data_IF_533778318022
#
_entry.id   IF_533778318022
#
_cell.length_a   1.000
_cell.length_b   1.000
_cell.length_c   1.000
_cell.angle_alpha   90.00
_cell.angle_beta   90.00
_cell.angle_gamma   90.00
#
_symmetry.space_group_name_H-M   'P 1'
#
loop_
_entity.id
_entity.type
_entity.pdbx_description
1 polymer ?
#
# COMPACT_ATOMS: atom_id res chain seq x y z
N UNK A 1 -3.26 -16.72 -10.59
CA UNK A 1 -1.90 -17.39 -11.52
C UNK A 1 -2.51 -19.17 -12.09
N UNK A 2 -2.34 -20.01 -11.13
CA UNK A 2 -2.30 -21.28 -11.62
C UNK A 2 -3.50 -21.98 -12.16
N UNK A 3 -4.69 -21.61 -11.67
CA UNK A 3 -6.20 -21.72 -12.23
C UNK A 3 -5.94 -21.59 -13.92
N UNK A 4 -5.34 -20.24 -14.10
CA UNK A 4 -5.50 -19.00 -15.58
C UNK A 4 -4.34 -19.84 -16.51
N UNK A 5 -3.27 -21.19 -15.96
CA UNK A 5 -2.06 -21.43 -16.37
C UNK A 5 -1.14 -20.57 -16.70
N UNK A 6 -1.05 -19.62 -15.63
CA UNK A 6 -0.16 -18.15 -15.55
C UNK A 6 1.01 -18.82 -14.95
N UNK A 7 1.99 -18.05 -15.27
CA UNK A 7 3.74 -18.04 -15.06
C UNK A 7 2.99 -17.50 -13.01
N UNK A 8 3.42 -18.62 -12.22
CA UNK A 8 3.25 -18.24 -11.12
C UNK A 8 4.67 -17.88 -10.44
N UNK A 9 5.71 -18.14 -10.68
CA UNK A 9 6.66 -17.48 -10.01
C UNK A 9 6.64 -15.87 -10.72
N UNK A 10 6.46 -15.47 -12.20
CA UNK A 10 6.14 -13.89 -11.94
C UNK A 10 5.06 -13.14 -11.41
N UNK A 11 4.05 -14.18 -10.97
CA UNK A 11 2.91 -13.22 -10.32
C UNK A 11 3.32 -13.07 -8.75
N UNK A 12 4.15 -14.15 -8.13
CA UNK A 12 4.35 -13.95 -6.85
C UNK A 12 5.80 -13.03 -6.47
N UNK A 13 6.49 -12.84 -7.47
CA UNK A 13 7.38 -12.08 -7.53
C UNK A 13 7.28 -10.99 -7.41
N UNK A 14 6.12 -10.18 -8.55
CA UNK A 14 5.03 -8.88 -7.90
C UNK A 14 4.44 -9.06 -6.88
N UNK A 15 3.75 -10.09 -6.54
CA UNK A 15 2.97 -10.18 -5.43
C UNK A 15 3.89 -9.60 -4.29
N UNK A 16 4.89 -9.91 -3.61
CA UNK A 16 6.34 -9.79 -2.80
C UNK A 16 6.80 -8.27 -3.05
N UNK A 17 6.79 -7.77 -4.34
CA UNK A 17 7.63 -6.60 -4.51
C UNK A 17 6.24 -5.36 -4.83
N UNK A 18 5.23 -5.18 -4.58
CA UNK A 18 4.10 -4.74 -4.95
C UNK A 18 4.07 -3.22 -4.32
N UNK A 19 4.29 -3.69 -2.61
CA UNK A 19 3.92 -3.03 -1.00
C UNK A 19 5.02 -2.68 -0.56
N UNK A 20 6.12 -2.87 -1.53
CA UNK A 20 7.83 -1.94 -0.65
C UNK A 20 8.12 -1.10 0.08
N UNK A 21 7.01 0.00 -0.85
CA UNK A 21 7.39 1.13 -0.77
C UNK A 21 6.52 2.31 0.18
N UNK A 22 5.25 1.05 0.71
CA UNK A 22 4.57 2.02 1.74
C UNK A 22 5.42 2.51 2.71
N UNK A 23 4.47 3.54 3.25
CA UNK A 23 5.23 4.89 4.24
C UNK A 23 4.55 3.75 5.47
N UNK A 24 4.96 4.48 6.47
CA UNK A 24 4.93 3.97 7.75
C UNK A 24 3.28 4.82 7.86
N UNK A 25 2.78 3.87 8.79
CA UNK A 25 0.96 4.54 9.12
C UNK A 25 0.72 4.51 7.62
N UNK A 26 0.57 3.91 6.68
CA UNK A 26 -0.17 3.81 5.43
C UNK A 26 -0.25 5.16 4.64
N UNK A 27 -1.74 5.46 4.38
CA UNK A 27 -2.18 6.67 3.80
C UNK A 27 -1.57 7.55 4.19
N UNK A 28 -1.62 7.37 5.95
CA UNK A 28 -1.41 9.02 6.24
C UNK A 28 -0.01 9.22 6.27
N UNK A 29 1.25 8.29 5.84
CA UNK A 29 2.70 8.66 5.75
C UNK A 29 2.61 9.74 4.28
N UNK A 30 1.54 8.67 3.43
CA UNK A 30 2.20 8.75 2.15
C UNK A 30 1.34 10.19 1.74
N UNK A 31 -0.12 10.20 2.03
CA UNK A 31 -0.55 12.03 1.80
C UNK A 31 0.47 13.00 2.68
N UNK A 32 1.18 12.49 3.59
CA UNK A 32 2.12 13.46 4.29
C UNK A 32 3.18 13.89 3.42
N UNK A 33 3.75 13.08 2.96
CA UNK A 33 5.20 12.58 1.62
C UNK A 33 4.59 13.94 0.58
N UNK A 34 3.14 13.06 0.21
CA UNK A 34 3.17 13.19 -1.20
C UNK A 34 2.89 15.22 -0.80
N UNK A 35 2.25 15.66 -0.09
CA UNK A 35 2.34 16.92 0.09
C UNK A 35 3.39 17.95 0.44
N UNK A 36 4.62 16.97 0.90
CA UNK A 36 6.08 17.75 1.28
C UNK A 36 7.26 17.82 0.02
N UNK A 37 6.59 16.23 -0.97
CA UNK A 37 7.78 16.48 -2.17
C UNK A 37 7.13 17.03 -3.13
N UNK A 38 8.07 17.87 -3.90
CA UNK A 38 7.87 18.89 -5.49
C UNK A 38 7.91 17.55 -6.20
N UNK A 39 6.60 17.26 -6.49
CA UNK A 39 6.49 15.94 -7.43
C UNK A 39 5.00 15.27 -6.97
N UNK A 40 5.03 15.05 -5.86
CA UNK A 40 4.15 14.17 -4.85
C UNK A 40 5.43 13.20 -4.81
N UNK A 41 4.42 12.18 -3.80
CA UNK A 41 4.63 10.66 -2.91
C UNK A 41 3.88 9.41 -3.95
N UNK A 42 4.22 8.45 -4.19
CA UNK A 42 3.28 7.37 -4.50
C UNK A 42 3.79 5.53 -4.08
N UNK A 43 3.16 5.02 -3.38
CA UNK A 43 3.98 4.25 -2.52
C UNK A 43 4.77 2.72 -3.91
N UNK A 44 3.30 3.01 -5.00
CA UNK A 44 3.82 2.26 -6.07
C UNK A 44 5.23 2.77 -6.82
N UNK A 45 5.45 3.97 -6.80
CA UNK A 45 6.82 4.64 -7.67
C UNK A 45 7.51 4.33 -6.66
N UNK A 46 7.24 4.42 -4.97
CA UNK A 46 8.46 4.10 -3.89
C UNK A 46 9.09 2.48 -4.02
N UNK A 47 7.97 1.72 -4.85
CA UNK A 47 8.36 0.23 -4.65
C UNK A 47 9.52 0.23 -5.27
N UNK A 48 9.01 0.60 -6.86
CA UNK A 48 9.40 0.34 -7.96
C UNK A 48 11.11 0.88 -7.60
N UNK A 49 11.40 2.17 -6.85
CA UNK A 49 12.36 2.95 -6.50
C UNK A 49 13.09 1.94 -5.41
N UNK A 50 12.57 1.44 -4.52
CA UNK A 50 13.41 0.33 -3.95
C UNK A 50 14.11 -0.50 -4.34
N UNK A 51 13.42 -1.41 -5.40
CA UNK A 51 14.09 -2.43 -6.13
C UNK A 51 14.85 -2.11 -7.10
N UNK A 52 14.38 -1.06 -7.63
CA UNK A 52 15.62 -0.25 -8.60
C UNK A 52 17.03 0.31 -8.16
N UNK A 53 17.03 0.60 -6.69
CA UNK A 53 18.00 1.88 -6.34
C UNK A 53 18.55 1.45 -4.99
N UNK A 54 17.40 1.35 -3.88
CA UNK A 54 17.91 1.30 -2.29
C UNK A 54 18.40 0.16 -2.02
N UNK A 55 17.63 -1.08 -2.30
CA UNK A 55 18.00 -2.21 -2.14
C UNK A 55 19.55 -2.95 -3.09
N UNK A 56 20.17 -3.57 -2.55
CA UNK A 56 21.24 -4.11 -2.66
C UNK A 56 22.59 -3.62 -3.22
N UNK A 57 23.19 -3.20 -4.10
CA UNK A 57 24.43 -2.48 -4.80
C UNK A 57 23.68 -1.57 -5.42
N UNK A 58 22.69 -0.78 -5.36
CA UNK A 58 22.37 0.31 -6.26
C UNK A 58 21.26 -0.77 -7.04
N UNK A 59 20.14 -1.61 -6.29
CA UNK A 59 19.39 -2.06 -7.25
C UNK A 59 19.52 -3.80 -7.21
N UNK A 60 17.98 -4.31 -7.35
CA UNK A 60 18.41 -5.69 -7.72
C UNK A 60 18.28 -5.97 -8.75
N UNK A 61 18.02 -5.61 -9.66
CA UNK A 61 18.72 -5.98 -11.34
C UNK A 61 17.53 -7.26 -11.54
N UNK A 62 15.87 -6.70 -11.25
CA UNK A 62 14.71 -7.32 -11.71
C UNK A 62 14.38 -7.45 -13.13
N UNK A 63 13.90 -8.00 -13.59
CA UNK A 63 12.79 -8.25 -14.80
C UNK A 63 11.88 -7.51 -14.85
N UNK A 64 11.82 -6.90 -16.38
CA UNK A 64 11.47 -5.89 -16.65
C UNK A 64 9.65 -5.74 -16.41
N UNK A 65 8.91 -7.36 -16.50
CA UNK A 65 7.78 -7.86 -16.56
C UNK A 65 7.53 -7.67 -14.95
N UNK A 66 8.61 -8.34 -13.84
CA UNK A 66 8.33 -7.79 -12.68
C UNK A 66 8.31 -6.25 -11.90
N UNK A 67 9.10 -5.68 -12.47
CA UNK A 67 9.30 -3.68 -12.59
C UNK A 67 8.27 -3.59 -12.62
N UNK A 68 7.43 -3.85 -14.36
CA UNK A 68 6.62 -3.45 -14.85
C UNK A 68 5.30 -3.64 -13.84
N UNK A 69 5.11 -4.79 -13.51
CA UNK A 69 4.16 -5.33 -12.49
C UNK A 69 3.68 -4.46 -11.44
N UNK A 70 5.25 -4.73 -10.14
CA UNK A 70 5.39 -3.62 -9.14
C UNK A 70 4.61 -2.14 -9.32
N UNK A 71 5.18 -1.54 -10.39
CA UNK A 71 4.88 -0.46 -10.64
C UNK A 71 3.49 0.08 -11.28
N UNK A 72 2.59 -0.84 -11.95
CA UNK A 72 1.03 -0.95 -12.44
C UNK A 72 0.18 -1.42 -11.48
N UNK A 73 0.42 -2.44 -10.24
CA UNK A 73 -0.21 -2.80 -9.63
C UNK A 73 -1.32 -2.09 -8.97
N UNK A 74 -1.45 -0.62 -9.01
CA UNK A 74 -1.92 0.85 -8.43
C UNK A 74 -1.96 1.53 -9.37
N UNK A 75 -3.23 2.60 -9.45
CA UNK A 75 -3.15 3.78 -10.26
C UNK A 75 -3.91 3.55 -12.00
N UNK A 76 -3.96 4.37 -12.55
CA UNK A 76 -4.64 4.60 -14.41
C UNK A 76 -3.55 3.54 -15.10
N UNK A 77 -2.53 3.24 -14.49
CA UNK A 77 -1.54 1.97 -15.65
C UNK A 77 -1.83 1.00 -15.25
N UNK A 78 -2.14 -0.04 -16.28
CA UNK A 78 -1.92 -1.08 -16.68
C UNK A 78 -1.21 -2.45 -16.32
N UNK A 79 -1.02 -3.25 -15.60
CA UNK A 79 0.11 -3.94 -15.91
C UNK A 79 0.08 -4.60 -17.06
N UNK A 80 1.50 -4.83 -17.89
CA UNK A 80 1.48 -5.49 -19.15
C UNK A 80 1.49 -6.94 -19.64
N UNK A 81 1.38 -7.42 -18.46
CA UNK A 81 1.20 -9.54 -18.23
C UNK A 81 -0.03 -9.35 -17.75
N UNK A 82 -0.21 -10.67 -18.11
CA UNK A 82 -1.86 -10.88 -17.25
C UNK A 82 -1.13 -11.22 -15.40
N UNK A 83 -0.33 -11.60 -15.24
CA UNK A 83 0.19 -12.22 -14.15
C UNK A 83 0.20 -10.65 -13.22
N UNK A 84 0.73 -9.33 -13.66
CA UNK A 84 0.67 -8.48 -13.30
C UNK A 84 -1.20 -7.77 -13.07
N UNK A 85 -1.73 -8.03 -14.00
CA UNK A 85 -3.27 -8.06 -13.55
C UNK A 85 -3.72 -8.91 -12.56
N UNK A 86 -3.35 -10.00 -12.52
CA UNK A 86 -3.91 -10.95 -11.08
C UNK A 86 -3.27 -10.47 -10.34
N UNK A 87 -2.21 -10.15 -9.87
CA UNK A 87 -2.00 -9.27 -8.51
C UNK A 87 -2.57 -7.52 -8.42
N UNK A 88 -2.93 -6.89 -9.75
CA UNK A 88 -3.74 -6.39 -8.90
C UNK A 88 -5.09 -6.21 -8.39
N UNK A 89 -5.94 -7.13 -9.58
CA UNK A 89 -7.11 -7.88 -8.35
C UNK A 89 -6.69 -8.84 -7.05
N UNK A 90 -5.59 -9.38 -7.49
CA UNK A 90 -5.78 -10.01 -5.75
C UNK A 90 -5.06 -8.93 -4.50
N UNK A 91 -4.67 -8.49 -5.34
CA UNK A 91 -4.58 -7.17 -3.94
C UNK A 91 -5.79 -6.27 -3.69
N UNK A 92 -6.78 -5.69 -4.67
CA UNK A 92 -8.01 -5.39 -4.50
C UNK A 92 -8.42 -6.33 -3.50
N UNK A 93 -9.00 -7.42 -3.77
CA UNK A 93 -9.56 -8.85 -3.42
C UNK A 93 -9.12 -8.94 -1.51
N UNK A 94 -7.83 -8.66 -1.51
CA UNK A 94 -7.42 -9.01 -0.03
C UNK A 94 -7.67 -7.44 0.83
N UNK A 95 -7.29 -6.30 -0.01
CA UNK A 95 -7.68 -4.95 0.71
C UNK A 95 -9.11 -4.74 1.22
N UNK A 96 -10.25 -4.66 0.33
CA UNK A 96 -11.15 -4.79 0.67
C UNK A 96 -11.51 -5.73 1.82
N UNK A 97 -11.33 -6.85 1.84
CA UNK A 97 -11.89 -8.04 3.21
C UNK A 97 -11.25 -7.49 4.37
N UNK A 98 -9.76 -7.36 3.91
CA UNK A 98 -9.33 -6.91 5.24
C UNK A 98 -9.46 -5.76 5.81
N UNK A 99 -10.20 -4.85 5.22
CA UNK A 99 -10.31 -3.78 5.79
C UNK A 99 -11.96 -3.28 6.56
N UNK A 100 -12.84 -4.60 5.87
CA UNK A 100 -13.90 -4.53 6.72
C UNK A 100 -13.75 -5.56 7.60
N UNK A 101 -12.78 -6.54 7.66
CA UNK A 101 -12.39 -7.54 8.99
C UNK A 101 -11.99 -6.45 10.16
N UNK A 102 -11.27 -5.52 9.76
CA UNK A 102 -10.49 -4.54 10.94
C UNK A 102 -11.24 -3.47 11.16
N UNK A 103 -12.24 -3.11 10.40
CA UNK A 103 -13.40 -2.29 10.88
C UNK A 103 -14.72 -2.62 11.74
N UNK A 104 -14.39 -3.88 11.31
CA UNK A 104 -15.72 -4.76 12.50
C UNK A 104 -15.21 -5.00 13.93
N UNK A 105 -13.62 -5.18 13.47
CA UNK A 105 -13.15 -5.99 14.60
C UNK A 105 -13.03 -4.56 15.63
N UNK A 106 -12.91 -3.38 15.03
CA UNK A 106 -12.55 -1.97 15.99
C UNK A 106 -13.91 -1.62 16.32
N UNK A 107 -14.95 -2.07 16.10
CA UNK A 107 -16.35 -1.47 16.19
C UNK A 107 -16.83 -0.44 15.41
N UNK A 108 -16.30 0.15 14.57
CA UNK A 108 -16.60 1.31 13.51
C UNK A 108 -17.46 0.59 12.62
N UNK A 109 -17.78 -0.81 12.63
CA UNK A 109 -19.07 -1.03 11.25
C UNK A 109 -19.21 -2.54 12.43
N UNK A 110 -20.52 -2.30 12.02
CA UNK A 110 -21.55 -3.56 12.43
C UNK A 110 -21.87 -4.32 11.10
N UNK A 111 -21.99 -5.96 11.53
CA UNK A 111 -21.89 -6.67 10.16
C UNK A 111 -23.43 -6.47 9.48
N UNK A 112 -23.96 -6.08 9.91
CA UNK A 112 -25.81 -5.41 9.52
C UNK A 112 -25.53 -4.19 8.91
N UNK A 113 -24.47 -3.24 8.78
CA UNK A 113 -24.45 -2.02 8.26
C UNK A 113 -23.74 -2.15 6.64
N UNK A 114 -23.38 -3.45 6.42
CA UNK A 114 -22.77 -3.29 5.34
C UNK A 114 -23.72 -3.44 4.44
N UNK A 115 -23.78 -3.33 2.94
CA UNK A 115 -24.64 -3.40 1.58
C UNK A 115 -25.03 -4.54 1.20
N UNK A 116 -26.20 -4.52 1.46
CA UNK A 116 -27.36 -5.54 1.27
C UNK A 116 -26.62 -6.61 -0.02
N UNK A 117 -26.54 -5.53 -1.29
CA UNK A 117 -26.31 -6.27 -2.53
C UNK A 117 -25.31 -6.69 -2.73
N UNK A 118 -24.21 -6.12 -2.32
CA UNK A 118 -22.75 -6.93 -1.99
C UNK A 118 -22.58 -8.08 -1.23
N UNK A 119 -23.11 -8.15 -0.17
CA UNK A 119 -23.28 -9.02 0.69
C UNK A 119 -23.99 -10.34 -0.09
N UNK A 120 -24.88 -10.25 -0.91
CA UNK A 120 -25.47 -11.36 -1.49
C UNK A 120 -24.73 -11.83 -2.74
N UNK A 121 -23.85 -10.94 -3.59
CA UNK A 121 -23.22 -11.40 -4.65
C UNK A 121 -22.01 -11.84 -3.87
N UNK A 122 -21.11 -10.93 -2.98
CA UNK A 122 -19.72 -12.04 -2.69
C UNK A 122 -19.58 -12.63 -1.68
N UNK A 123 -20.99 -12.49 -0.60
CA UNK A 123 -20.89 -13.52 0.44
C UNK A 123 -21.08 -12.48 1.73
N UNK A 124 -21.52 -13.53 2.81
CA UNK A 124 -21.33 -12.94 3.74
C UNK A 124 -20.28 -12.92 5.05
N UNK A 125 -19.64 -14.30 5.12
CA UNK A 125 -18.21 -13.96 5.87
C UNK A 125 -17.19 -13.55 4.75
N UNK A 126 -16.09 -13.38 5.81
CA UNK A 126 -14.24 -12.94 4.94
C UNK A 126 -14.25 -14.25 3.74
N UNK A 127 -14.14 -15.45 3.94
CA UNK A 127 -14.12 -16.40 3.41
C UNK A 127 -15.00 -17.01 1.91
N UNK A 128 -16.44 -16.66 2.14
CA UNK A 128 -17.27 -16.60 1.25
C UNK A 128 -16.79 -15.71 0.23
N UNK A 129 -16.66 -14.26 0.63
CA UNK A 129 -16.03 -13.12 -0.20
C UNK A 129 -15.10 -13.34 -0.92
N UNK A 130 -13.85 -13.68 -0.30
CA UNK A 130 -12.78 -14.39 -1.15
C UNK A 130 -13.11 -15.16 -2.04
N UNK A 131 -13.73 -16.58 -1.51
CA UNK A 131 -13.92 -17.49 -2.39
C UNK A 131 -14.65 -17.23 -4.02
N UNK A 132 -15.63 -16.33 -3.75
CA UNK A 132 -16.66 -15.95 -4.97
C UNK A 132 -16.29 -14.96 -5.46
N UNK A 133 -14.84 -14.08 -4.92
CA UNK A 133 -14.46 -12.82 -5.48
C UNK A 133 -13.31 -14.05 -6.64
N UNK A 134 -12.92 -14.51 -6.52
CA UNK A 134 -11.57 -15.33 -6.99
C UNK A 134 -12.26 -16.42 -7.54
N UNK A 135 -13.46 -16.72 -7.77
CA UNK A 135 -14.03 -18.12 -7.93
C UNK A 135 -14.52 -17.24 -9.73
N UNK A 136 -14.73 -16.19 -9.14
CA UNK A 136 -15.09 -14.79 -10.62
C UNK A 136 -14.51 -14.80 -11.29
N UNK A 137 -13.20 -14.53 -10.81
CA UNK A 137 -11.80 -13.95 -11.88
C UNK A 137 -11.60 -15.61 -12.68
N UNK A 138 -11.50 -16.33 -12.07
CA UNK A 138 -10.76 -17.73 -12.50
C UNK A 138 -11.86 -18.04 -13.52
N UNK A 139 -12.84 -18.06 -13.66
CA UNK A 139 -14.59 -18.28 -14.54
C UNK A 139 -14.71 -17.45 -15.32
N UNK A 140 -14.02 -15.96 -15.62
CA UNK A 140 -14.52 -15.22 -16.85
C UNK A 140 -12.79 -15.00 -17.16
N UNK A 141 -11.74 -15.48 -16.79
CA UNK A 141 -10.49 -15.44 -17.47
C UNK A 141 -9.84 -16.68 -17.87
N UNK A 142 -10.53 -18.02 -17.35
CA UNK A 142 -9.67 -18.96 -18.23
C UNK A 142 -9.77 -19.23 -19.30
N UNK A 143 -8.94 -19.47 -19.77
CA UNK A 143 -9.11 -19.56 -21.39
C UNK A 143 -8.94 -18.83 -22.76
N UNK A 144 -8.97 -17.31 -21.44
CA UNK A 144 -10.25 -16.41 -22.49
C UNK A 144 -8.67 -15.25 -22.85
N UNK A 145 -7.58 -15.38 -22.49
CA UNK A 145 -6.35 -14.87 -23.04
C UNK A 145 -6.75 -13.27 -22.33
N UNK A 146 -7.01 -13.24 -21.39
CA UNK A 146 -7.60 -11.82 -20.47
C UNK A 146 -7.58 -12.16 -19.04
N UNK A 147 -7.52 -11.39 -18.12
CA UNK A 147 -7.71 -11.85 -16.97
C UNK A 147 -8.90 -10.09 -16.57
N UNK A 148 -10.21 -10.81 -16.09
CA UNK A 148 -11.26 -9.80 -15.64
C UNK A 148 -12.04 -10.94 -14.87
N UNK A 149 -12.86 -9.66 -14.21
CA UNK A 149 -14.26 -10.04 -13.25
C UNK A 149 -15.64 -9.81 -14.31
N UNK A 150 -16.30 -10.62 -13.69
CA UNK A 150 -17.70 -9.99 -14.19
C UNK A 150 -18.48 -8.83 -13.74
N UNK A 151 -19.53 -8.10 -14.53
CA UNK A 151 -19.85 -6.95 -13.81
C UNK A 151 -20.94 -6.80 -12.90
N UNK A 152 -21.68 -8.00 -12.91
CA UNK A 152 -22.11 -8.44 -11.09
C UNK A 152 -21.32 -8.19 -10.20
N UNK A 153 -20.10 -9.19 -10.11
CA UNK A 153 -18.77 -8.41 -9.15
C UNK A 153 -18.41 -7.62 -9.16
N UNK A 154 -17.74 -6.99 -10.06
CA UNK A 154 -17.29 -5.76 -10.50
C UNK A 154 -18.40 -4.77 -9.50
N UNK A 155 -19.50 -4.33 -10.17
CA UNK A 155 -20.58 -3.53 -9.00
C UNK A 155 -20.57 -3.98 -7.88
N UNK A 156 -20.86 -5.08 -7.16
CA UNK A 156 -21.22 -5.62 -6.16
C UNK A 156 -19.22 -5.00 -4.96
N UNK A 157 -18.50 -5.23 -5.32
CA UNK A 157 -16.93 -4.85 -5.29
C UNK A 157 -16.62 -3.16 -5.29
N UNK A 158 -17.31 -2.51 -6.03
CA UNK A 158 -17.41 -0.93 -6.17
C UNK A 158 -18.47 -0.42 -4.87
N UNK A 159 -19.40 -0.77 -4.80
CA UNK A 159 -20.09 -0.73 -3.76
C UNK A 159 -19.83 -0.90 -2.33
N UNK A 160 -19.25 -2.14 -2.30
CA UNK A 160 -18.33 -2.07 -0.51
C UNK A 160 -17.39 -1.56 -0.65
N UNK A 161 -16.62 -0.92 -1.70
CA UNK A 161 -15.27 -0.24 -1.91
C UNK A 161 -15.79 1.54 -1.37
N UNK A 162 -16.67 1.62 -1.79
CA UNK A 162 -17.04 3.20 -1.82
C UNK A 162 -18.06 3.44 -0.51
N UNK A 163 -18.87 2.08 0.11
CA UNK A 163 -19.16 2.47 1.17
C UNK A 163 -18.19 2.33 2.43
N UNK A 164 -17.09 1.60 1.99
CA UNK A 164 -15.84 1.33 3.14
C UNK A 164 -15.08 2.90 3.26
N UNK A 165 -14.90 3.37 2.05
CA UNK A 165 -14.64 5.23 1.87
C UNK A 165 -15.33 5.60 2.59
N UNK A 166 -16.69 6.04 2.71
CA UNK A 166 -17.54 6.59 3.30
C UNK A 166 -17.41 6.59 4.84
N UNK A 167 -17.56 5.35 5.25
CA UNK A 167 -18.06 4.91 6.79
C UNK A 167 -16.49 4.68 7.33
N UNK A 168 -15.64 3.90 6.66
CA UNK A 168 -14.31 3.68 7.72
C UNK A 168 -13.15 4.66 7.34
N UNK A 169 -13.40 5.51 6.23
CA UNK A 169 -12.24 6.65 6.26
C UNK A 169 -12.68 8.13 6.35
N UNK A 170 -14.00 8.30 5.97
CA UNK A 170 -14.18 9.63 6.35
C UNK A 170 -15.19 9.87 7.34
N UNK A 171 -14.73 9.88 8.60
CA UNK A 171 -15.02 10.56 10.07
C UNK A 171 -14.86 9.24 10.90
N UNK A 172 -14.33 8.79 11.00
CA UNK A 172 -14.25 7.44 11.81
C UNK A 172 -12.98 8.01 12.57
N UNK A 173 -12.63 7.46 14.23
CA UNK A 173 -11.71 7.38 15.21
C UNK A 173 -10.38 7.46 14.77
N UNK A 174 -9.95 6.69 13.76
CA UNK A 174 -8.84 6.90 12.61
C UNK A 174 -8.10 7.80 12.41
N UNK A 175 -9.33 8.85 12.32
CA UNK A 175 -8.46 10.54 12.42
C UNK A 175 -7.70 10.79 13.20
N UNK A 176 -8.08 10.48 14.32
CA UNK A 176 -7.61 11.21 15.39
C UNK A 176 -6.35 10.76 15.59
N UNK A 177 -5.51 9.78 15.12
CA UNK A 177 -4.20 9.08 15.60
C UNK A 177 -3.56 9.53 13.66
N UNK A 178 -4.98 9.59 13.06
CA UNK A 178 -4.23 9.79 11.48
C UNK A 178 -3.19 10.99 11.92
N UNK A 179 -3.85 11.81 12.69
CA UNK A 179 -3.65 13.69 12.42
C UNK A 179 -1.67 13.51 13.32
N UNK A 180 -1.87 12.54 14.24
CA UNK A 180 -0.33 12.79 14.97
C UNK A 180 0.52 11.42 13.98
N UNK A 181 -0.32 10.66 13.29
CA UNK A 181 0.52 10.06 12.17
C UNK A 181 1.55 11.32 11.01
N UNK A 182 0.33 11.68 10.83
CA UNK A 182 0.88 12.94 9.64
C UNK A 182 1.64 13.98 10.44
N UNK A 183 1.67 14.52 11.34
CA UNK A 183 2.34 15.48 11.81
C UNK A 183 3.89 14.96 12.71
N UNK A 184 4.26 13.33 12.81
CA UNK A 184 5.10 12.35 13.27
C UNK A 184 5.97 12.90 11.89
N UNK A 185 5.56 12.45 11.27
CA UNK A 185 6.31 12.22 9.41
C UNK A 185 6.58 13.45 9.20
N UNK A 186 5.91 14.61 9.11
CA UNK A 186 5.94 15.94 8.95
C UNK A 186 7.58 16.44 10.23
N UNK A 187 7.54 16.51 11.18
CA UNK A 187 8.41 16.45 12.15
C UNK A 187 9.46 15.69 11.69
N UNK A 188 9.54 14.59 11.64
CA UNK A 188 11.02 14.04 11.00
C UNK A 188 11.41 14.38 9.76
N UNK A 189 10.74 14.83 9.05
CA UNK A 189 11.03 15.32 7.27
C UNK A 189 11.77 16.53 7.54
N UNK A 190 10.79 17.48 8.59
CA UNK A 190 11.78 18.97 8.85
C UNK A 190 13.25 18.92 9.41
N UNK A 191 13.19 17.60 10.33
CA UNK A 191 14.27 17.67 11.22
C UNK A 191 15.17 16.85 10.40
N UNK A 192 15.18 15.98 9.32
CA UNK A 192 16.31 15.43 8.33
C UNK A 192 17.02 16.26 7.63
N UNK A 193 15.97 16.98 6.72
CA UNK A 193 16.33 18.51 5.94
C UNK A 193 17.30 19.19 6.42
N UNK A 194 16.97 19.49 8.06
CA UNK A 194 17.84 20.52 8.58
C UNK A 194 19.14 20.15 9.28
N UNK A 195 19.40 18.69 9.36
CA UNK A 195 20.43 17.84 10.07
C UNK A 195 20.60 16.27 9.30
N UNK A 196 20.81 16.62 7.78
CA UNK A 196 21.28 15.61 6.81
C UNK A 196 21.86 14.21 7.02
N UNK A 197 22.95 14.79 7.82
CA UNK A 197 24.18 14.29 7.79
C UNK A 197 23.50 13.16 9.15
N UNK A 198 22.26 13.12 9.94
CA UNK A 198 21.83 11.85 10.74
C UNK A 198 21.14 10.84 10.25
N UNK A 199 20.72 11.11 9.00
CA UNK A 199 20.19 10.06 8.18
C UNK A 199 21.51 9.17 7.57
N UNK A 200 21.05 7.61 7.73
CA UNK A 200 22.14 6.78 7.69
C UNK A 200 23.24 7.08 5.50
N UNK A 201 24.32 6.35 5.55
CA UNK A 201 25.33 6.37 4.52
C UNK A 201 24.63 6.48 3.24
N UNK A 202 23.60 5.74 3.21
CA UNK A 202 22.77 5.24 2.02
C UNK A 202 22.06 6.72 1.47
N UNK A 203 21.22 6.86 2.65
CA UNK A 203 20.52 7.93 2.26
C UNK A 203 21.60 9.46 1.79
N UNK A 204 22.12 9.31 2.20
CA UNK A 204 23.25 10.63 2.23
C UNK A 204 24.18 10.81 1.19
N UNK A 205 23.89 9.48 0.54
CA UNK A 205 24.47 9.22 -0.95
C UNK A 205 23.27 9.88 -1.78
N UNK A 206 22.35 9.56 -1.25
CA UNK A 206 21.25 9.65 -2.64
C UNK A 206 20.78 11.11 -2.18
N UNK A 207 20.76 12.11 -1.36
CA UNK A 207 21.33 13.49 -1.15
C UNK A 207 21.86 13.61 -1.65
N UNK A 208 23.26 13.50 -2.13
CA UNK A 208 24.12 14.29 -2.93
C UNK A 208 24.06 13.75 -3.98
N UNK A 209 22.91 13.08 -5.02
CA UNK A 209 23.02 12.31 -6.23
C UNK A 209 21.74 13.17 -6.86
N UNK A 210 20.46 13.27 -5.85
CA UNK A 210 18.82 13.16 -6.57
C UNK A 210 18.67 14.43 -5.54
N UNK A 211 19.20 14.85 -4.65
CA UNK A 211 18.35 15.59 -3.58
C UNK A 211 18.30 15.62 -2.61
N UNK A 212 17.92 16.51 -1.38
CA UNK A 212 17.59 16.18 -0.05
C UNK A 212 16.16 15.66 0.16
N UNK A 213 15.13 16.40 -0.42
CA UNK A 213 14.11 16.21 -0.31
C UNK A 213 13.71 14.53 -0.61
N UNK A 214 14.18 13.89 -1.53
CA UNK A 214 14.06 12.47 -2.06
C UNK A 214 14.96 12.00 -0.96
N UNK A 215 16.20 11.92 -0.80
CA UNK A 215 16.50 11.79 0.46
C UNK A 215 15.79 11.14 1.49
N UNK A 216 15.22 12.32 2.34
CA UNK A 216 14.63 12.41 3.49
C UNK A 216 13.54 11.44 3.28
N UNK A 217 12.46 11.76 2.07
CA UNK A 217 11.33 11.13 1.82
C UNK A 217 11.83 9.29 1.65
N UNK A 218 12.86 8.74 0.62
CA UNK A 218 13.40 7.59 1.18
C UNK A 218 13.91 7.29 2.48
N UNK A 219 14.18 7.67 3.55
CA UNK A 219 14.49 7.36 4.50
C UNK A 219 13.61 6.98 5.56
N UNK A 220 12.36 8.12 5.59
CA UNK A 220 11.20 7.96 6.41
C UNK A 220 10.16 6.63 5.73
N UNK A 221 10.09 6.59 4.56
CA UNK A 221 9.31 5.72 3.69
C UNK A 221 9.97 4.12 4.06
N UNK A 222 11.29 4.30 4.14
CA UNK A 222 11.93 2.63 4.53
C UNK A 222 11.67 2.61 6.45
N UNK A 223 11.18 3.17 7.10
CA UNK A 223 11.09 3.02 8.10
C UNK A 223 9.63 2.11 8.72
N UNK A 224 9.50 1.29 9.54
CA UNK A 224 8.58 0.95 10.16
C UNK A 224 7.92 1.62 11.38
N UNK A 225 6.26 1.50 10.98
CA UNK A 225 5.93 2.21 12.36
C UNK A 225 6.10 2.17 13.95
N UNK A 226 6.75 1.10 14.42
CA UNK A 226 8.09 1.25 15.17
C UNK A 226 8.98 1.65 15.52
N UNK A 227 9.60 1.87 14.58
CA UNK A 227 11.15 2.59 14.35
C UNK A 227 10.61 4.09 14.42
N UNK A 228 9.77 4.51 13.58
CA UNK A 228 9.31 5.81 13.19
C UNK A 228 8.96 6.25 14.57
N UNK A 229 7.81 5.68 14.98
CA UNK A 229 7.53 6.01 16.29
C UNK A 229 8.71 6.13 17.63
N UNK A 230 9.72 4.98 17.34
CA UNK A 230 10.61 5.25 18.66
C UNK A 230 11.66 6.54 18.46
N UNK A 231 12.14 6.79 16.88
CA UNK A 231 13.18 8.00 16.57
C UNK A 231 12.01 9.14 17.26
N UNK A 232 10.95 9.19 16.63
CA UNK A 232 10.27 10.44 16.92
C UNK A 232 10.73 10.68 18.83
N UNK A 233 10.07 9.79 19.00
CA UNK A 233 10.18 9.79 20.72
C UNK A 233 11.61 10.22 21.59
N UNK A 234 12.65 9.64 20.82
CA UNK A 234 14.26 10.05 21.31
C UNK A 234 14.09 11.15 21.27
N UNK A 235 13.77 11.72 19.48
CA UNK A 235 14.64 13.40 19.13
C UNK A 235 13.37 14.11 19.62
N UNK A 236 12.13 14.07 20.38
CA UNK A 236 11.38 15.26 20.34
C UNK A 236 10.44 15.08 21.82
N UNK A 237 10.57 13.96 22.16
CA UNK A 237 9.86 13.92 23.83
C UNK A 237 11.09 13.74 25.10
N UNK A 238 11.35 14.89 25.97
CA UNK A 238 12.29 14.76 26.51
C UNK A 238 12.15 13.01 27.83
N UNK A 239 13.14 12.66 27.84
CA UNK A 239 13.46 11.83 28.87
C UNK A 239 13.22 12.42 30.27
N UNK A 240 12.28 11.91 31.03
CA UNK A 240 11.82 12.31 32.61
C UNK A 240 13.41 11.57 33.03
N UNK A 241 14.07 12.68 33.92
CA UNK A 241 15.23 12.10 34.85
C UNK A 241 14.66 11.04 36.09
N UNK A 242 14.75 9.60 36.07
CA UNK A 242 14.47 8.83 36.32
C UNK A 242 15.44 8.90 37.64
N UNK A 243 14.75 9.61 38.96
CA UNK A 243 15.12 9.82 40.41
C UNK A 243 15.30 8.32 41.21
#
# INVERSE_FOLDING_TARGET
>A
ARACWLNEDLTEAISLGHDLGHTPFGHAGEQTLDRLLPGGFRHNEQSLRVVDKLEGDGGLNLTVETRNGIYCHTGDKQPTTLEGIVVRLADRIAYINHDIDDALRAGVLKKDDLPQFALQVLGQSHAERIHNMVLDVVEQSRGRGVITVSEHVQEATDELRDFLFDRVYIGSEAKRDEGKAERMVATLFAHYRRFPEQMPSLYQAVWRQEGLEIAVADYIAGMTDRFIIHQFEQMFIPQGWTL
#
